data_IF_399627398839
#
_entry.id   IF_399627398839
#
_cell.length_a   1.000
_cell.length_b   1.000
_cell.length_c   1.000
_cell.angle_alpha   90.00
_cell.angle_beta   90.00
_cell.angle_gamma   90.00
#
_symmetry.space_group_name_H-M   'P 1'
#
loop_
_entity.id
_entity.type
_entity.pdbx_description
1 polymer ?
#
# COMPACT_ATOMS: atom_id res chain seq x y z
N UNK A 1 -6.02 -5.51 7.73
CA UNK A 1 -6.32 -6.95 7.11
C UNK A 1 -5.21 -6.43 5.55
N UNK A 2 -4.11 -6.74 4.98
CA UNK A 2 -3.63 -6.59 3.77
C UNK A 2 -3.85 -7.30 2.61
N UNK A 3 -3.59 -8.73 3.21
CA UNK A 3 -4.33 -10.28 2.05
C UNK A 3 -4.97 -10.90 2.94
N UNK A 4 -6.33 -10.98 2.60
CA UNK A 4 -7.54 -12.14 3.38
C UNK A 4 -6.90 -13.25 2.99
N UNK A 5 -7.32 -14.56 3.48
CA UNK A 5 -7.26 -15.56 2.92
C UNK A 5 -7.95 -15.70 2.41
N UNK A 6 -9.10 -15.72 3.07
CA UNK A 6 -10.61 -15.89 2.94
C UNK A 6 -11.60 -14.89 2.90
N UNK A 7 -12.11 -14.10 2.21
CA UNK A 7 -13.23 -13.22 2.57
C UNK A 7 -14.46 -13.42 3.20
N UNK A 8 -15.03 -14.73 3.31
CA UNK A 8 -15.85 -15.00 4.00
C UNK A 8 -15.23 -15.42 5.18
N UNK A 9 -14.44 -16.01 5.90
CA UNK A 9 -13.61 -15.54 7.10
C UNK A 9 -14.12 -14.52 7.76
N UNK A 10 -13.59 -13.39 6.77
CA UNK A 10 -13.20 -12.00 7.61
C UNK A 10 -14.87 -11.55 7.41
N UNK A 11 -16.07 -11.43 6.96
CA UNK A 11 -17.21 -11.39 7.24
C UNK A 11 -17.82 -11.81 8.15
N UNK A 12 -17.47 -12.80 8.95
CA UNK A 12 -17.71 -13.35 9.66
C UNK A 12 -17.15 -13.42 11.33
N UNK A 13 -16.28 -12.25 10.73
CA UNK A 13 -15.22 -12.01 11.68
C UNK A 13 -15.88 -10.87 12.53
N UNK A 14 -17.01 -11.13 13.87
CA UNK A 14 -17.39 -10.06 14.24
C UNK A 14 -16.12 -9.15 15.19
N UNK A 15 -15.07 -8.57 14.74
CA UNK A 15 -14.34 -7.77 15.53
C UNK A 15 -15.00 -6.32 16.02
N UNK A 16 -15.94 -6.62 16.81
CA UNK A 16 -16.41 -5.58 17.16
C UNK A 16 -16.08 -4.64 18.23
N UNK A 17 -14.37 -4.45 18.50
CA UNK A 17 -13.78 -3.39 19.35
C UNK A 17 -13.28 -2.64 17.93
N UNK A 18 -13.01 -2.75 16.81
CA UNK A 18 -12.24 -1.88 16.03
C UNK A 18 -13.04 -2.17 14.33
N UNK A 19 -13.02 -1.11 13.99
CA UNK A 19 -13.67 -1.20 12.85
C UNK A 19 -12.54 -1.27 11.76
N UNK A 20 -12.95 -2.23 9.81
CA UNK A 20 -12.05 -2.57 9.48
C UNK A 20 -12.78 -2.44 8.14
N UNK A 21 -12.06 -2.74 6.91
CA UNK A 21 -12.46 -2.23 5.93
C UNK A 21 -13.22 -3.33 5.14
N UNK A 22 -12.80 -4.39 5.52
CA UNK A 22 -13.88 -5.41 5.42
C UNK A 22 -14.95 -6.28 6.23
N UNK A 23 -15.80 -5.23 6.62
CA UNK A 23 -16.85 -4.81 7.05
C UNK A 23 -18.33 -4.88 6.44
N UNK A 24 -19.59 -5.57 6.62
CA UNK A 24 -20.31 -5.77 5.24
C UNK A 24 -20.59 -4.30 4.74
N UNK A 25 -20.88 -3.10 5.67
CA UNK A 25 -21.06 -1.63 5.10
C UNK A 25 -20.08 -1.26 4.27
N UNK A 26 -19.11 -1.50 4.22
CA UNK A 26 -17.89 -0.96 3.42
C UNK A 26 -18.11 -2.35 1.16
N UNK A 27 -18.49 -3.14 1.95
CA UNK A 27 -18.73 -4.43 1.02
C UNK A 27 -19.93 -4.16 -0.15
N UNK A 28 -20.71 -4.04 0.79
CA UNK A 28 -22.49 -3.53 0.57
C UNK A 28 -22.71 -2.84 -0.18
N UNK A 29 -22.07 -1.62 0.56
CA UNK A 29 -22.86 -0.14 0.62
C UNK A 29 -22.06 0.84 -0.19
N UNK A 30 -20.31 0.31 -0.62
CA UNK A 30 -19.44 1.20 -1.59
C UNK A 30 -18.87 0.82 -2.24
N UNK A 31 -18.61 1.56 -3.64
CA UNK A 31 -18.14 1.19 -4.93
C UNK A 31 -16.58 0.75 -4.55
N UNK A 32 -15.85 -0.55 -4.77
CA UNK A 32 -14.44 -0.62 -4.40
C UNK A 32 -13.61 -0.10 -6.08
N UNK A 33 -12.41 0.32 -5.47
CA UNK A 33 -11.67 0.36 -6.57
C UNK A 33 -10.30 0.52 -5.62
N UNK A 34 -9.20 -0.28 -6.60
CA UNK A 34 -8.04 -0.58 -6.33
C UNK A 34 -7.10 -0.32 -7.32
N UNK A 35 -5.79 0.36 -7.19
CA UNK A 35 -4.65 0.19 -8.26
C UNK A 35 -3.81 -0.75 -8.44
N UNK A 36 -4.50 -1.67 -8.04
CA UNK A 36 -3.79 -3.55 -7.79
C UNK A 36 -2.62 -4.05 -9.10
N UNK A 37 -1.52 -3.95 -9.15
CA UNK A 37 -0.29 -3.89 -9.96
C UNK A 37 -0.25 -2.75 -10.78
N UNK A 38 -0.47 -2.31 -10.21
CA UNK A 38 -0.20 -0.55 -10.77
C UNK A 38 -1.33 0.09 -11.82
N UNK A 39 -2.49 -0.43 -11.79
CA UNK A 39 -3.31 -0.14 -12.83
C UNK A 39 -4.84 -0.34 -12.42
N UNK A 40 -5.66 0.43 -12.46
CA UNK A 40 -7.15 0.68 -12.22
C UNK A 40 -8.07 -0.40 -12.87
N UNK A 41 -7.91 -1.72 -12.52
CA UNK A 41 -8.84 -2.68 -13.48
C UNK A 41 -10.44 -2.08 -13.79
N UNK A 42 -10.94 -1.36 -13.33
CA UNK A 42 -12.26 -1.26 -13.70
C UNK A 42 -12.52 -0.24 -13.85
N UNK A 43 -11.32 0.93 -14.52
CA UNK A 43 -11.19 2.59 -14.68
C UNK A 43 -11.33 3.07 -12.91
N UNK A 44 -10.54 4.44 -13.24
CA UNK A 44 -9.97 5.11 -12.21
C UNK A 44 -11.71 5.46 -11.38
N UNK A 45 -11.51 5.65 -10.06
CA UNK A 45 -11.91 5.85 -8.94
C UNK A 45 -13.42 7.54 -9.52
N UNK A 46 -11.82 8.21 -10.04
CA UNK A 46 -12.73 9.60 -10.41
C UNK A 46 -13.62 9.65 -11.78
N UNK A 47 -13.11 8.56 -12.33
CA UNK A 47 -14.07 8.58 -13.56
C UNK A 47 -15.01 7.88 -13.59
N UNK A 48 -15.69 7.44 -12.23
CA UNK A 48 -16.78 6.44 -12.41
C UNK A 48 -17.93 7.52 -11.93
N UNK A 49 -18.92 6.46 -12.37
CA UNK A 49 -20.57 7.13 -12.58
C UNK A 49 -20.86 6.93 -10.92
N UNK A 50 -20.38 6.27 -9.93
CA UNK A 50 -20.86 6.92 -8.70
C UNK A 50 -19.83 7.67 -8.23
N UNK A 51 -18.50 8.03 -8.15
CA UNK A 51 -18.03 9.57 -8.32
C UNK A 51 -18.59 10.53 -8.72
N UNK A 52 -19.22 10.77 -9.73
CA UNK A 52 -20.67 11.87 -10.61
C UNK A 52 -21.15 11.76 -9.39
N UNK A 53 -22.05 10.65 -9.24
CA UNK A 53 -23.22 10.79 -8.40
C UNK A 53 -22.71 11.08 -6.92
N UNK A 54 -21.88 11.25 -6.49
CA UNK A 54 -21.42 11.61 -5.06
C UNK A 54 -21.90 10.55 -3.94
N UNK A 55 -21.65 8.84 -4.75
CA UNK A 55 -21.80 8.04 -3.87
C UNK A 55 -20.37 7.83 -2.98
N UNK A 56 -20.65 6.90 -2.25
CA UNK A 56 -19.59 6.04 -1.13
C UNK A 56 -18.55 5.17 -1.88
N UNK A 57 -17.48 6.05 -2.10
CA UNK A 57 -15.94 5.03 -2.58
C UNK A 57 -15.64 4.24 -1.54
N UNK A 58 -14.76 3.23 -1.58
CA UNK A 58 -14.12 2.80 -0.78
C UNK A 58 -12.60 2.53 -1.83
N UNK A 59 -11.18 2.94 -1.76
CA UNK A 59 -10.22 3.01 -2.80
C UNK A 59 -8.75 2.60 -1.77
N UNK A 60 -8.57 1.51 -2.54
CA UNK A 60 -7.37 0.97 -1.73
C UNK A 60 -6.08 1.49 -2.93
N UNK A 61 -5.21 1.83 -2.29
CA UNK A 61 -4.18 2.55 -2.76
C UNK A 61 -2.92 1.74 -2.58
N UNK A 62 -1.00 1.66 -3.14
CA UNK A 62 -0.37 0.74 -3.18
C UNK A 62 0.87 2.10 -3.48
N UNK A 63 1.86 2.69 -2.26
CA UNK A 63 2.73 3.46 -2.53
C UNK A 63 3.68 3.27 -3.57
N UNK A 64 3.70 2.00 -3.56
CA UNK A 64 4.83 1.47 -5.21
C UNK A 64 4.73 2.04 -6.53
N UNK A 65 3.48 2.29 -6.96
CA UNK A 65 3.00 2.89 -7.61
C UNK A 65 2.90 4.57 -7.94
N UNK A 66 3.40 5.24 -6.84
CA UNK A 66 3.16 6.49 -6.73
C UNK A 66 4.43 7.37 -7.54
N UNK A 67 4.67 7.66 -8.55
CA UNK A 67 5.57 8.56 -9.18
C UNK A 67 5.23 9.66 -9.61
N UNK A 68 6.24 10.67 -9.50
CA UNK A 68 5.91 11.94 -9.81
C UNK A 68 5.47 11.89 -11.35
N UNK A 69 5.88 11.05 -12.10
CA UNK A 69 5.32 11.03 -13.69
C UNK A 69 4.58 9.70 -13.62
N UNK A 70 3.92 9.93 -14.93
CA UNK A 70 3.52 8.18 -15.42
C UNK A 70 4.33 7.36 -15.62
N UNK A 71 4.54 6.24 -15.22
CA UNK A 71 5.59 5.02 -15.52
C UNK A 71 4.57 3.53 -15.50
N UNK A 72 5.11 2.71 -16.25
CA UNK A 72 4.47 1.51 -16.33
C UNK A 72 4.66 0.83 -15.18
N UNK A 73 3.90 -0.21 -14.66
CA UNK A 73 4.04 -1.19 -13.52
C UNK A 73 5.46 -1.42 -13.39
N UNK A 74 6.13 -2.50 -14.35
CA UNK A 74 7.33 -2.98 -14.05
C UNK A 74 8.47 -1.50 -13.64
N UNK A 75 8.33 -0.52 -14.26
CA UNK A 75 9.50 0.61 -13.81
C UNK A 75 9.19 1.23 -12.99
N UNK A 76 7.92 1.08 -12.20
CA UNK A 76 7.69 1.98 -10.83
C UNK A 76 7.83 0.69 -9.75
N UNK A 77 7.53 -0.50 -9.91
CA UNK A 77 8.60 -1.23 -9.28
C UNK A 77 9.57 -1.38 -9.11
N UNK A 78 10.31 -1.02 -10.31
CA UNK A 78 11.94 -1.38 -10.37
C UNK A 78 12.47 0.09 -9.15
N UNK A 79 11.62 0.87 -9.34
CA UNK A 79 12.49 2.31 -8.71
C UNK A 79 12.17 1.98 -7.18
N UNK A 80 10.78 1.74 -7.07
CA UNK A 80 10.20 1.16 -5.51
C UNK A 80 11.62 0.42 -4.61
N UNK A 81 12.14 -0.94 -5.56
CA UNK A 81 12.68 -1.88 -5.16
C UNK A 81 14.26 -0.51 -4.77
N UNK A 82 14.85 0.18 -5.64
CA UNK A 82 16.07 0.81 -5.92
C UNK A 82 15.39 1.57 -4.46
N UNK A 83 15.26 1.96 -4.21
CA UNK A 83 15.09 3.22 -3.69
C UNK A 83 14.78 3.20 -2.42
N UNK A 84 14.28 1.77 -1.96
CA UNK A 84 13.85 1.26 -0.32
C UNK A 84 15.44 0.62 -0.33
N UNK A 85 16.25 -0.09 -1.11
CA UNK A 85 17.90 -0.75 -0.84
C UNK A 85 18.45 0.63 -0.59
N UNK A 86 18.52 1.65 -1.09
CA UNK A 86 19.16 2.96 -0.85
C UNK A 86 18.60 3.43 0.46
N UNK A 87 17.92 3.82 1.00
CA UNK A 87 17.37 3.93 2.16
C UNK A 87 17.37 2.90 3.09
N UNK A 88 17.52 1.32 3.10
CA UNK A 88 17.67 0.70 4.17
C UNK A 88 19.55 0.66 4.15
N UNK A 89 20.18 1.04 3.13
CA UNK A 89 21.71 1.00 3.27
C UNK A 89 22.27 2.40 3.91
N UNK A 90 21.42 3.09 3.66
CA UNK A 90 21.60 4.61 5.03
C UNK A 90 21.42 4.56 5.68
N UNK A 91 20.44 4.12 6.64
CA UNK A 91 19.51 3.96 7.59
C UNK A 91 20.82 2.84 8.63
N UNK A 92 21.03 1.44 7.96
CA UNK A 92 21.97 0.47 8.50
C UNK A 92 23.42 1.53 8.67
N UNK A 93 24.14 1.99 7.73
CA UNK A 93 25.18 2.94 8.01
C UNK A 93 25.33 3.48 9.11
N UNK A 94 24.22 4.51 9.10
CA UNK A 94 23.56 5.28 10.16
C UNK A 94 23.97 4.72 11.78
N UNK A 95 23.34 3.30 11.75
CA UNK A 95 22.82 3.11 13.10
C UNK A 95 24.23 2.38 13.29
N UNK A 96 25.21 1.94 12.87
CA UNK A 96 26.28 0.86 12.61
C UNK A 96 27.74 1.89 12.70
N UNK A 97 27.57 2.65 12.26
CA UNK A 97 28.65 3.93 12.47
C UNK A 97 29.40 4.21 13.70
N UNK A 98 28.60 4.04 15.21
CA UNK A 98 29.53 4.34 16.07
C UNK A 98 29.89 2.87 16.20
N UNK A 99 29.41 2.18 16.49
CA UNK A 99 29.96 0.59 16.63
C UNK A 99 31.23 0.28 15.46
N UNK A 100 31.16 0.82 14.28
CA UNK A 100 32.51 0.80 13.45
C UNK A 100 33.11 1.65 13.98
N UNK A 101 32.77 2.57 14.53
CA UNK A 101 34.12 3.81 14.72
C UNK A 101 34.88 3.07 15.99
N UNK A 102 34.01 2.67 17.26
CA UNK A 102 34.37 2.42 18.36
C UNK A 102 35.72 0.55 17.41
N UNK A 103 35.21 -0.01 16.80
CA UNK A 103 35.95 -1.16 16.74
C UNK A 103 37.39 -0.72 16.05
N UNK A 104 37.53 0.47 15.09
CA UNK A 104 38.65 1.30 14.40
C UNK A 104 39.48 1.77 15.80
N UNK A 105 38.60 1.99 16.55
CA UNK A 105 39.81 2.81 17.54
C UNK A 105 40.18 1.25 19.16
N UNK A 106 40.02 0.59 18.84
CA UNK A 106 40.46 -0.86 20.04
C UNK A 106 42.30 -1.24 19.25
N UNK A 107 42.20 -0.84 18.33
CA UNK A 107 43.77 -1.39 17.69
C UNK A 107 44.85 -0.05 17.74
#
# INVERSE_FOLDING_TARGET
FHRPVDINYLRKLELSLYPHSYESIFLEQYKYFADSRGKWRFGGPLDSEEFRQKKNLQILVHPEWWNETELESVQSLDNYRKDYLLRFESDLQKELKGFWDSLKNEK
#
